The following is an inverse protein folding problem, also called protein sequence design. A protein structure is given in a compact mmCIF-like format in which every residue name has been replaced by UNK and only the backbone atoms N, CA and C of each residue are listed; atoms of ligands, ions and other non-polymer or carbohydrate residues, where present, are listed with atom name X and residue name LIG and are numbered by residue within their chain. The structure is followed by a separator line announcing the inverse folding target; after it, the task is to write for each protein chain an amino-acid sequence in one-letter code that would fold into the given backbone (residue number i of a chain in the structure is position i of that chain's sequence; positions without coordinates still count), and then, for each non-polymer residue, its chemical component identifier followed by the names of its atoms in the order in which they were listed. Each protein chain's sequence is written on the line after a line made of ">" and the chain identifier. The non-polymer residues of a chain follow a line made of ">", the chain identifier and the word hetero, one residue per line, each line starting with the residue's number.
data_IF_815144588460
#
_entry.id   IF_815144588460
#
_cell.length_a   1.000
_cell.length_b   1.000
_cell.length_c   1.000
_cell.angle_alpha   90.00
_cell.angle_beta   90.00
_cell.angle_gamma   90.00
#
_symmetry.space_group_name_H-M   'P 1'
#
loop_
_entity.id
_entity.type
_entity.pdbx_description
1 polymer ?
#
# COMPACT_ATOMS: atom_id res chain seq x y z
N UNK A 1 -22.37 6.65 -3.80
CA UNK A 1 -20.82 6.76 -2.90
C UNK A 1 -19.83 5.43 -2.75
N UNK A 2 -18.87 5.45 -2.72
CA UNK A 2 -17.78 4.51 -2.59
C UNK A 2 -16.87 4.63 -1.32
N UNK A 3 -17.20 3.11 -0.51
CA UNK A 3 -16.27 3.68 0.73
C UNK A 3 -14.53 3.48 0.03
N UNK A 4 -14.25 3.47 -0.82
CA UNK A 4 -12.86 3.43 -1.45
C UNK A 4 -12.62 3.15 -2.75
N UNK A 5 -12.32 4.65 -3.36
CA UNK A 5 -11.68 4.66 -4.39
C UNK A 5 -10.07 4.35 -4.71
N UNK A 6 -9.93 3.26 -5.59
CA UNK A 6 -8.29 3.00 -6.20
C UNK A 6 -7.68 3.53 -7.08
N UNK A 7 -6.98 4.51 -7.34
CA UNK A 7 -6.55 5.13 -8.71
C UNK A 7 -4.40 4.89 -8.91
N UNK A 8 -4.52 4.07 -9.94
CA UNK A 8 -3.15 3.59 -10.29
C UNK A 8 -3.12 2.72 -11.32
N UNK A 9 -2.14 2.30 -12.02
CA UNK A 9 -1.98 1.28 -13.33
C UNK A 9 -2.23 0.05 -12.30
N UNK A 10 -2.86 -1.22 -13.14
CA UNK A 10 -2.72 -2.56 -12.92
C UNK A 10 -2.03 -2.43 -13.84
N UNK A 11 -1.06 -3.71 -13.07
CA UNK A 11 -0.03 -4.11 -13.59
C UNK A 11 0.32 -5.61 -14.25
N UNK A 12 1.01 -5.72 -15.24
CA UNK A 12 1.24 -7.66 -15.90
C UNK A 12 2.45 -7.30 -14.85
N UNK A 13 2.47 -8.73 -13.84
CA UNK A 13 3.74 -9.21 -13.92
C UNK A 13 4.28 -10.07 -13.93
N UNK A 14 5.69 -10.09 -14.48
CA UNK A 14 6.38 -11.59 -15.19
C UNK A 14 7.40 -12.18 -14.41
N UNK A 15 7.33 -13.13 -14.47
CA UNK A 15 8.27 -13.97 -13.44
C UNK A 15 9.63 -14.21 -14.48
N UNK A 16 10.52 -14.29 -13.88
CA UNK A 16 11.82 -15.25 -14.70
C UNK A 16 11.60 -16.97 -14.50
N UNK A 17 11.32 -17.48 -15.95
CA UNK A 17 11.28 -19.02 -15.82
C UNK A 17 9.74 -19.75 -15.37
N UNK A 18 8.55 -18.81 -15.05
CA UNK A 18 7.71 -18.84 -15.18
C UNK A 18 6.85 -18.30 -16.57
N UNK A 19 6.18 -19.50 -17.51
CA UNK A 19 5.62 -19.08 -18.65
C UNK A 19 4.28 -18.19 -18.33
N UNK A 20 3.66 -18.27 -16.70
CA UNK A 20 2.59 -17.21 -16.71
C UNK A 20 2.93 -16.13 -15.90
N UNK A 21 2.06 -15.39 -16.55
CA UNK A 21 2.10 -13.61 -16.08
C UNK A 21 0.80 -13.54 -14.77
N UNK A 22 1.03 -12.70 -14.03
CA UNK A 22 -0.02 -11.99 -12.88
C UNK A 22 -0.13 -11.04 -13.20
N UNK A 23 -1.54 -10.58 -12.40
CA UNK A 23 -2.57 -9.41 -12.64
C UNK A 23 -1.85 -8.78 -11.22
N UNK A 24 -1.12 -7.71 -11.45
CA UNK A 24 -0.43 -6.91 -10.21
C UNK A 24 -0.61 -5.28 -10.27
N UNK A 25 0.04 -4.69 -9.51
CA UNK A 25 -0.10 -3.04 -9.47
C UNK A 25 -1.03 -2.67 -8.16
N UNK A 26 -0.31 -1.74 -7.56
CA UNK A 26 -0.92 -1.82 -6.12
C UNK A 26 -2.39 -0.95 -6.01
N UNK A 27 -3.13 -0.21 -6.80
CA UNK A 27 -4.42 -0.28 -6.67
C UNK A 27 -4.75 -0.98 -7.12
N UNK A 28 -5.13 -2.28 -7.75
CA UNK A 28 -5.05 -3.39 -7.96
C UNK A 28 -5.46 -4.45 -7.14
N UNK A 29 -4.17 -4.24 -6.37
CA UNK A 29 -4.69 -5.28 -4.59
C UNK A 29 -5.09 -4.52 -3.81
N UNK A 30 -4.65 -3.20 -3.75
CA UNK A 30 -5.29 -2.25 -2.69
C UNK A 30 -7.48 -2.57 -2.69
N UNK A 31 -7.75 -2.62 -3.80
CA UNK A 31 -9.13 -2.68 -4.53
C UNK A 31 -9.66 -4.03 -4.00
N UNK A 32 -8.54 -5.00 -4.29
CA UNK A 32 -9.01 -6.75 -4.09
C UNK A 32 -9.28 -6.77 -2.55
N UNK A 33 -8.17 -5.82 -1.69
CA UNK A 33 -8.21 -5.97 -0.24
C UNK A 33 -9.60 -5.62 0.21
N UNK A 34 -9.93 -4.50 -0.34
CA UNK A 34 -11.13 -3.25 0.35
C UNK A 34 -12.58 -4.21 0.37
N UNK A 35 -12.40 -5.13 -1.36
CA UNK A 35 -13.77 -5.55 -1.28
C UNK A 35 -14.12 -6.80 -0.67
N UNK A 36 -12.54 -7.49 -0.18
CA UNK A 36 -12.96 -8.60 0.20
C UNK A 36 -12.68 -8.61 2.40
N UNK A 37 -12.68 -7.42 2.08
CA UNK A 37 -12.93 -6.41 3.76
C UNK A 37 -14.76 -6.21 3.77
N UNK A 38 -15.59 -6.33 2.62
CA UNK A 38 -16.92 -6.00 2.52
C UNK A 38 -16.95 -4.48 1.82
N UNK A 39 -16.61 -3.59 1.53
CA UNK A 39 -16.53 -2.51 1.52
C UNK A 39 -17.46 -2.44 -0.34
N UNK A 40 -17.36 -1.46 -0.52
CA UNK A 40 -17.94 -0.95 -1.68
C UNK A 40 -16.88 0.05 -2.43
N UNK A 41 -16.03 -0.72 -3.59
CA UNK A 41 -14.65 -0.33 -3.96
C UNK A 41 -15.07 0.17 -5.30
N UNK A 42 -14.34 1.00 -6.06
CA UNK A 42 -14.09 0.95 -7.18
C UNK A 42 -12.38 1.08 -7.50
N UNK A 43 -12.45 0.72 -8.67
CA UNK A 43 -10.75 1.00 -9.44
C UNK A 43 -10.80 1.50 -10.47
N UNK A 44 -9.90 2.72 -10.81
CA UNK A 44 -9.66 3.34 -12.14
C UNK A 44 -8.31 2.93 -12.02
N UNK A 45 -8.39 2.59 -13.06
CA UNK A 45 -6.72 1.63 -13.90
C UNK A 45 -6.24 2.57 -15.32
N UNK A 46 -5.14 2.13 -16.09
CA UNK A 46 -5.23 1.61 -17.08
C UNK A 46 -4.74 0.55 -17.61
N UNK A 47 -4.97 -0.40 -18.44
CA UNK A 47 -5.37 -1.54 -18.93
C UNK A 47 -4.89 -2.15 -20.58
N UNK A 48 -4.34 -2.80 -21.24
CA UNK A 48 -4.01 -2.99 -22.28
C UNK A 48 -5.08 -4.02 -22.74
N UNK A 49 -5.47 -4.20 -23.86
CA UNK A 49 -6.30 -5.02 -24.48
C UNK A 49 -6.07 -6.71 -24.10
N UNK A 50 -4.83 -7.33 -23.93
CA UNK A 50 -4.61 -8.29 -23.76
C UNK A 50 -4.60 -8.93 -22.12
N UNK A 51 -4.66 -7.48 -21.48
CA UNK A 51 -5.05 -8.34 -19.86
C UNK A 51 -6.19 -7.76 -19.40
N UNK A 52 -7.07 -7.15 -20.35
CA UNK A 52 -8.41 -6.51 -19.99
C UNK A 52 -9.30 -7.52 -19.09
N UNK A 53 -9.71 -8.60 -19.99
CA UNK A 53 -10.21 -9.49 -19.88
C UNK A 53 -10.50 -10.20 -18.69
N UNK A 54 -8.85 -10.55 -18.36
CA UNK A 54 -8.75 -11.13 -16.75
C UNK A 54 -8.71 -10.04 -15.50
N UNK A 55 -8.45 -9.20 -15.79
CA UNK A 55 -9.07 -7.78 -14.85
C UNK A 55 -10.25 -7.85 -15.07
N UNK A 56 -10.92 -7.86 -15.77
CA UNK A 56 -13.00 -7.62 -16.02
C UNK A 56 -13.24 -8.79 -15.07
N UNK A 57 -12.74 -10.18 -15.68
CA UNK A 57 -13.26 -11.41 -14.60
C UNK A 57 -13.26 -11.06 -13.18
N UNK A 58 -11.94 -10.90 -13.03
CA UNK A 58 -11.34 -10.78 -11.55
C UNK A 58 -12.08 -9.79 -10.68
N UNK A 59 -12.07 -8.49 -11.58
CA UNK A 59 -12.76 -7.72 -10.65
C UNK A 59 -14.70 -7.87 -10.36
N UNK A 60 -15.02 -8.21 -11.14
CA UNK A 60 -16.65 -9.18 -11.20
C UNK A 60 -16.40 -10.18 -10.26
N UNK A 61 -15.65 -11.07 -9.82
CA UNK A 61 -15.44 -11.98 -8.82
C UNK A 61 -15.59 -11.38 -7.42
N UNK A 62 -14.91 -10.30 -7.43
CA UNK A 62 -14.71 -9.67 -6.16
C UNK A 62 -15.56 -8.19 -5.95
N UNK A 63 -16.53 -8.79 -6.66
CA UNK A 63 -17.44 -7.19 -6.97
C UNK A 63 -16.82 -5.47 -6.97
N UNK A 64 -16.23 -5.53 -7.48
CA UNK A 64 -15.02 -4.15 -7.64
C UNK A 64 -15.64 -3.64 -9.08
N UNK A 65 -16.36 -2.41 -8.69
CA UNK A 65 -16.67 -1.53 -9.62
C UNK A 65 -15.79 -0.96 -10.43
N UNK A 66 -14.78 -1.69 -11.66
CA UNK A 66 -13.86 -1.42 -12.56
C UNK A 66 -14.48 -0.32 -13.63
N UNK A 67 -13.30 0.34 -13.37
CA UNK A 67 -13.13 1.87 -14.34
C UNK A 67 -11.87 1.59 -14.97
N UNK A 68 -11.90 0.77 -16.44
CA UNK A 68 -11.03 0.82 -17.52
C UNK A 68 -10.56 1.63 -18.21
N UNK A 69 -9.79 2.23 -18.44
CA UNK A 69 -9.46 3.32 -18.95
C UNK A 69 -8.67 2.34 -20.19
N UNK A 70 -8.42 3.06 -21.65
CA UNK A 70 -8.14 2.73 -22.78
C UNK A 70 -6.55 2.66 -22.44
N UNK A 71 -5.57 1.90 -22.62
CA UNK A 71 -3.88 1.98 -23.55
C UNK A 71 -3.94 1.15 -24.23
N UNK A 72 -2.88 1.21 -25.15
CA UNK A 72 -2.21 0.18 -26.10
C UNK A 72 -1.08 -0.53 -25.67
N UNK A 73 -0.59 -0.31 -24.12
CA UNK A 73 -0.17 -1.54 -23.21
C UNK A 73 -0.46 -1.60 -21.76
N UNK A 74 -0.77 -2.55 -21.40
CA UNK A 74 -0.58 -2.34 -19.50
C UNK A 74 1.02 -1.86 -19.43
N UNK A 75 0.97 -1.63 -18.32
CA UNK A 75 2.59 -1.20 -17.46
C UNK A 75 3.00 -2.76 -17.12
N UNK A 76 4.28 -3.42 -17.46
CA UNK A 76 4.51 -4.44 -17.21
C UNK A 76 5.88 -4.60 -16.66
N UNK A 77 5.84 -5.06 -15.63
CA UNK A 77 7.42 -5.50 -14.85
C UNK A 77 7.33 -6.68 -15.31
N UNK A 78 8.88 -7.07 -15.28
CA UNK A 78 9.56 -8.09 -15.08
C UNK A 78 10.45 -8.60 -13.87
N UNK A 79 10.43 -9.68 -13.22
CA UNK A 79 11.03 -9.97 -12.00
C UNK A 79 11.80 -10.89 -12.00
N UNK A 80 13.08 -10.83 -11.30
CA UNK A 80 14.29 -11.61 -11.70
C UNK A 80 14.69 -11.73 -10.41
N UNK A 81 15.43 -13.50 -10.20
CA UNK A 81 16.45 -13.03 -8.96
C UNK A 81 17.97 -13.10 -9.34
N UNK A 82 18.51 -11.93 -8.85
CA UNK A 82 20.14 -12.16 -9.06
C UNK A 82 21.11 -12.40 -7.82
N UNK A 83 21.61 -13.44 -7.56
CA UNK A 83 22.13 -13.26 -6.16
C UNK A 83 21.41 -13.57 -4.70
N UNK A 84 20.29 -14.24 -5.38
CA UNK A 84 19.54 -13.83 -4.09
C UNK A 84 18.53 -12.53 -3.86
N UNK A 85 19.00 -11.27 -4.59
CA UNK A 85 18.47 -10.14 -4.54
C UNK A 85 16.99 -10.22 -5.95
N UNK A 86 15.85 -9.39 -5.60
CA UNK A 86 14.67 -9.24 -6.42
C UNK A 86 15.76 -8.07 -7.40
N UNK A 87 15.59 -8.45 -8.82
CA UNK A 87 15.90 -7.34 -9.79
C UNK A 87 14.47 -6.84 -10.46
N UNK A 88 13.92 -5.90 -10.66
CA UNK A 88 12.74 -5.29 -11.59
C UNK A 88 12.81 -4.61 -12.43
N UNK A 89 12.16 -4.59 -13.30
CA UNK A 89 12.60 -4.10 -14.81
C UNK A 89 10.73 -3.51 -15.24
N UNK A 90 10.97 -2.71 -15.84
CA UNK A 90 9.95 -2.12 -16.34
C UNK A 90 9.90 -2.05 -17.90
N UNK A 91 9.27 -3.16 -18.54
CA UNK A 91 9.36 -3.66 -19.93
C UNK A 91 8.16 -2.28 -20.91
N UNK A 92 6.78 -2.14 -20.09
CA UNK A 92 6.09 -1.33 -20.41
C UNK A 92 5.53 -0.59 -19.72
N UNK A 93 5.13 0.94 -20.34
CA UNK A 93 4.24 2.07 -19.46
C UNK A 93 2.94 2.45 -20.09
N UNK A 94 1.76 2.64 -19.57
CA UNK A 94 0.38 2.91 -19.90
C UNK A 94 0.68 4.42 -19.73
N UNK A 95 0.30 5.44 -20.28
CA UNK A 95 -0.14 6.68 -20.82
C UNK A 95 -0.89 7.17 -18.66
N UNK A 96 -0.34 8.24 -18.26
CA UNK A 96 -0.62 8.95 -17.17
C UNK A 96 -2.02 9.16 -16.99
N UNK A 97 -2.69 9.32 -15.49
CA UNK A 97 -3.90 9.23 -14.95
C UNK A 97 -4.02 10.79 -14.64
N UNK A 98 -4.73 11.45 -15.26
CA UNK A 98 -4.87 12.98 -14.83
C UNK A 98 -6.65 13.36 -14.43
N UNK A 99 -6.63 13.91 -13.63
CA UNK A 99 -8.03 14.71 -13.12
C UNK A 99 -9.45 14.60 -14.02
N UNK A 100 -8.89 14.78 -15.77
CA UNK A 100 -10.24 14.75 -16.48
C UNK A 100 -10.27 13.67 -17.31
N UNK A 101 -9.99 12.58 -16.94
CA UNK A 101 -9.82 11.23 -17.00
C UNK A 101 -11.17 10.29 -15.77
N UNK A 102 -11.04 10.91 -14.73
CA UNK A 102 -11.93 10.74 -13.56
C UNK A 102 -13.41 11.00 -13.75
N UNK A 103 -14.24 9.51 -14.07
CA UNK A 103 -15.63 10.11 -13.76
C UNK A 103 -16.18 10.75 -12.27
N UNK A 104 -17.12 11.40 -12.73
CA UNK A 104 -17.98 12.15 -11.39
C UNK A 104 -17.93 11.52 -10.53
N UNK A 105 -19.11 9.80 -11.13
CA UNK A 105 -19.44 9.15 -10.05
C UNK A 105 -17.92 8.66 -9.04
N UNK A 106 -16.81 8.52 -9.60
CA UNK A 106 -15.77 8.06 -8.50
C UNK A 106 -15.35 9.35 -7.64
N UNK A 107 -15.64 10.46 -8.05
CA UNK A 107 -15.61 11.64 -6.92
C UNK A 107 -16.83 11.34 -5.62
N UNK A 108 -17.62 11.01 -5.31
CA UNK A 108 -18.36 10.41 -4.35
C UNK A 108 -17.75 9.15 -3.68
N UNK A 109 -16.75 9.48 -2.81
CA UNK A 109 -16.08 8.09 -1.96
C UNK A 109 -16.51 8.91 -0.62
N UNK A 110 -15.74 7.86 0.20
CA UNK A 110 -15.43 8.41 1.43
C UNK A 110 -13.58 7.74 2.18
N UNK A 111 -12.57 7.79 1.06
CA UNK A 111 -11.94 7.74 1.07
C UNK A 111 -11.11 7.28 -0.44
N UNK A 112 -9.70 7.77 -0.32
CA UNK A 112 -8.46 7.30 -1.49
C UNK A 112 -7.62 6.63 -1.14
N UNK A 113 -6.94 5.73 -2.19
CA UNK A 113 -5.97 5.44 -2.49
C UNK A 113 -5.22 5.81 -3.84
N UNK A 114 -4.45 6.59 -4.17
CA UNK A 114 -3.49 6.66 -4.61
C UNK A 114 -1.97 6.01 -4.68
N UNK A 115 -2.41 5.34 -5.75
CA UNK A 115 -1.34 4.09 -5.73
C UNK A 115 -0.55 3.66 -7.01
N UNK A 116 0.65 4.78 -7.12
CA UNK A 116 1.47 5.01 -8.10
C UNK A 116 2.43 3.87 -8.16
N UNK A 117 2.93 2.98 -9.12
CA UNK A 117 3.56 2.02 -9.22
C UNK A 117 4.90 2.70 -10.34
N UNK A 118 4.97 3.63 -11.56
CA UNK A 118 5.47 3.98 -12.57
C UNK A 118 5.30 5.58 -12.82
N UNK A 119 5.06 6.38 -11.46
CA UNK A 119 4.65 8.10 -11.69
C UNK A 119 3.89 7.99 -12.62
N UNK A 120 2.39 7.16 -12.84
CA UNK A 120 1.33 7.40 -13.45
C UNK A 120 0.50 8.60 -13.12
N UNK A 121 0.28 8.52 -12.05
CA UNK A 121 -0.39 9.32 -11.17
C UNK A 121 -0.32 11.10 -11.55
N UNK A 122 -0.88 11.93 -12.13
CA UNK A 122 -0.97 13.06 -12.38
C UNK A 122 -1.07 14.19 -11.60
N UNK A 123 -0.32 15.22 -10.98
CA UNK A 123 -0.88 16.05 -9.98
C UNK A 123 -2.20 16.83 -9.83
N UNK A 124 -2.80 16.39 -11.24
CA UNK A 124 -4.30 17.51 -10.77
C UNK A 124 -5.09 16.20 -10.60
N UNK A 125 -4.86 15.01 -10.29
CA UNK A 125 -5.54 14.09 -9.37
C UNK A 125 -5.46 14.13 -8.12
N UNK A 126 -4.82 14.67 -7.32
CA UNK A 126 -4.54 15.27 -5.65
C UNK A 126 -5.66 16.17 -5.50
N UNK A 127 -6.23 17.15 -6.64
CA UNK A 127 -7.33 18.19 -5.90
C UNK A 127 -8.19 17.76 -6.15
N UNK A 128 -8.84 16.70 -7.11
CA UNK A 128 -10.25 16.16 -6.84
C UNK A 128 -11.06 15.30 -5.91
N UNK A 129 -9.84 14.64 -4.54
CA UNK A 129 -10.52 14.71 -3.68
C UNK A 129 -10.00 15.13 -1.98
N UNK A 130 -10.27 16.53 -2.19
CA UNK A 130 -9.65 17.41 -1.52
C UNK A 130 -10.95 17.25 0.02
N UNK A 131 -11.90 16.63 0.22
CA UNK A 131 -12.83 16.19 1.24
C UNK A 131 -12.84 15.25 1.67
N UNK A 132 -11.54 14.19 1.46
CA UNK A 132 -11.72 12.90 2.12
C UNK A 132 -10.30 12.50 1.83
N UNK A 133 -10.51 11.60 3.42
CA UNK A 133 -8.76 10.95 3.47
C UNK A 133 -7.85 10.62 2.11
N UNK A 134 -6.68 10.77 1.59
CA UNK A 134 -6.09 10.41 0.81
C UNK A 134 -4.86 9.16 1.02
N UNK A 135 -5.12 8.39 1.11
CA UNK A 135 -3.58 7.55 1.28
C UNK A 135 -2.64 7.54 0.24
N UNK A 136 -1.74 7.74 -0.26
CA UNK A 136 -0.80 7.85 -1.31
C UNK A 136 0.29 6.64 -0.65
N UNK A 137 0.18 5.68 -1.52
CA UNK A 137 1.65 4.47 -1.74
C UNK A 137 2.37 5.20 -2.69
N UNK A 138 3.70 5.47 -2.12
CA UNK A 138 4.64 6.39 -2.73
C UNK A 138 5.69 5.67 -3.49
N UNK A 139 5.42 4.61 -3.46
CA UNK A 139 6.65 3.46 -4.26
C UNK A 139 6.78 3.96 -5.51
N UNK A 140 6.16 4.01 -6.19
CA UNK A 140 6.31 4.74 -7.82
C UNK A 140 7.19 6.05 -7.89
N UNK A 141 6.93 6.89 -7.23
CA UNK A 141 7.56 8.48 -7.19
C UNK A 141 9.07 8.09 -6.87
N UNK A 142 9.74 7.20 -6.00
CA UNK A 142 11.09 6.52 -5.84
C UNK A 142 11.76 5.87 -7.07
N UNK A 143 10.85 5.36 -8.29
CA UNK A 143 11.69 4.82 -8.83
C UNK A 143 11.83 5.59 -10.19
N UNK A 144 13.15 5.05 -10.44
CA UNK A 144 13.50 5.56 -12.26
C UNK A 144 13.80 4.55 -13.13
N UNK A 145 13.85 4.28 -14.42
CA UNK A 145 14.63 3.27 -14.70
C UNK A 145 15.18 3.47 -15.85
N UNK A 146 16.11 2.90 -16.28
CA UNK A 146 17.52 3.26 -17.98
C UNK A 146 16.55 2.72 -18.58
N UNK A 147 17.72 3.06 -19.89
CA UNK A 147 16.69 2.65 -21.25
C UNK A 147 16.51 1.33 -21.43
N UNK A 148 17.08 0.39 -20.81
CA UNK A 148 16.74 -0.89 -21.00
C UNK A 148 15.73 -1.49 -20.00
N UNK A 149 14.95 -0.46 -19.32
CA UNK A 149 14.48 -0.64 -18.25
C UNK A 149 14.27 -1.28 -16.89
N UNK A 150 15.62 -1.57 -16.64
CA UNK A 150 15.85 -1.55 -15.29
C UNK A 150 15.76 -0.31 -13.95
N UNK A 151 15.01 -1.03 -13.01
CA UNK A 151 14.22 -0.19 -12.13
C UNK A 151 15.74 -0.08 -11.21
N UNK A 152 15.55 1.91 -10.98
CA UNK A 152 16.64 1.99 -9.75
C UNK A 152 15.80 3.41 -8.71
N UNK A 153 16.34 3.15 -7.57
CA UNK A 153 15.85 4.44 -6.75
C UNK A 153 16.56 6.04 -7.10
N UNK A 154 15.17 6.59 -7.35
CA UNK A 154 15.51 7.85 -7.53
C UNK A 154 15.09 9.25 -6.15
N UNK A 155 15.97 9.87 -5.91
CA UNK A 155 15.37 10.88 -4.89
C UNK A 155 13.83 11.30 -5.42
N UNK A 156 13.21 11.91 -4.55
CA UNK A 156 12.00 12.16 -5.00
C UNK A 156 11.93 13.87 -4.81
N UNK A 157 11.98 14.35 -5.79
CA UNK A 157 12.37 16.25 -5.29
C UNK A 157 11.12 16.51 -5.62
N UNK A 158 10.06 16.26 -6.28
CA UNK A 158 8.64 16.51 -6.15
C UNK A 158 7.97 16.40 -4.69
N UNK A 159 8.35 15.74 -3.75
CA UNK A 159 7.84 14.86 -2.50
C UNK A 159 6.90 16.06 -1.87
N UNK A 160 7.75 17.12 -1.38
CA UNK A 160 6.97 18.38 -0.19
C UNK A 160 5.47 18.76 -1.18
N UNK A 161 5.64 19.51 -2.67
CA UNK A 161 4.63 19.36 -3.39
C UNK A 161 3.22 18.14 -3.30
N UNK A 162 3.60 17.02 -3.33
CA UNK A 162 2.75 16.15 -3.52
C UNK A 162 2.16 15.79 -1.78
N UNK A 163 2.73 15.81 -1.14
CA UNK A 163 2.71 15.25 -0.07
C UNK A 163 2.12 16.27 1.11
N UNK A 164 2.37 18.05 0.55
CA UNK A 164 0.92 18.71 1.04
C UNK A 164 -0.12 18.52 0.04
N UNK A 165 -0.66 18.18 -0.91
CA UNK A 165 -1.86 17.42 -1.05
C UNK A 165 -2.53 15.96 -0.94
N UNK A 166 -1.91 15.32 0.44
CA UNK A 166 -2.60 13.82 0.65
C UNK A 166 -2.69 13.76 2.22
N UNK A 167 -3.52 13.35 3.12
CA UNK A 167 -2.97 13.21 4.36
C UNK A 167 -2.60 12.21 4.97
N UNK A 168 -1.73 11.35 4.31
CA UNK A 168 -0.69 10.46 4.46
C UNK A 168 0.21 9.65 3.45
N UNK A 169 1.20 9.24 3.71
CA UNK A 169 2.20 8.95 2.82
C UNK A 169 2.60 7.58 3.13
N UNK A 170 2.43 6.22 2.39
CA UNK A 170 3.12 5.31 2.62
C UNK A 170 4.68 4.70 2.23
N UNK A 171 5.19 4.52 2.36
CA UNK A 171 6.46 3.85 1.74
C UNK A 171 7.15 2.07 2.40
N UNK A 172 7.60 1.46 1.48
CA UNK A 172 8.31 0.43 2.61
C UNK A 172 9.52 0.64 3.19
N UNK A 173 10.29 0.38 3.72
CA UNK A 173 11.79 0.32 4.73
C UNK A 173 12.89 0.24 3.25
N UNK A 174 12.16 -0.95 2.11
CA UNK A 174 13.07 -1.29 1.35
C UNK A 174 13.00 -0.35 0.43
N UNK A 175 11.90 0.20 -0.12
CA UNK A 175 11.50 1.28 -0.87
C UNK A 175 12.74 2.64 -0.64
N UNK A 176 12.66 2.70 0.99
CA UNK A 176 13.76 4.28 1.32
C UNK A 176 15.11 3.41 1.54
N UNK A 177 15.77 2.22 0.85
CA UNK A 177 16.80 1.47 1.68
C UNK A 177 17.18 1.39 3.12
N UNK A 178 15.94 1.67 3.91
CA UNK A 178 16.34 2.40 5.73
C UNK A 178 16.96 3.46 5.51
N UNK A 179 16.75 4.15 5.10
CA UNK A 179 17.19 5.76 5.26
C UNK A 179 15.75 6.40 5.66
N UNK A 180 15.59 6.05 7.00
CA UNK A 180 14.90 7.01 7.67
C UNK A 180 14.87 8.14 7.47
N UNK A 181 15.61 8.95 7.36
CA UNK A 181 15.94 10.56 7.73
C UNK A 181 15.30 10.93 6.89
N UNK A 182 15.32 10.56 5.40
CA UNK A 182 14.39 10.97 3.89
C UNK A 182 12.93 10.55 4.35
N UNK A 183 12.55 9.67 5.01
CA UNK A 183 11.24 9.83 5.77
C UNK A 183 10.52 10.71 6.87
N UNK A 184 11.61 10.85 7.74
CA UNK A 184 11.30 12.29 8.53
C UNK A 184 11.79 13.40 7.70
N UNK A 185 12.14 13.66 6.64
CA UNK A 185 12.10 14.90 6.12
C UNK A 185 11.06 15.26 5.39
N UNK A 186 10.37 14.22 4.86
CA UNK A 186 9.02 14.04 4.48
C UNK A 186 7.73 14.67 5.15
N UNK A 187 8.51 14.03 6.53
CA UNK A 187 7.44 13.79 7.60
C UNK A 187 7.22 15.76 7.98
N UNK A 188 8.06 16.27 7.72
CA UNK A 188 7.55 17.40 8.03
C UNK A 188 6.66 17.88 7.54
N UNK A 189 5.81 17.48 6.25
CA UNK A 189 4.97 18.16 5.08
C UNK A 189 3.29 17.51 5.68
N UNK A 190 3.75 16.44 5.28
CA UNK A 190 2.29 15.30 5.77
C UNK A 190 2.79 14.25 6.91
N UNK A 191 1.96 13.24 7.11
CA UNK A 191 2.29 11.76 7.93
C UNK A 191 3.27 11.42 6.61
N UNK A 192 4.16 10.36 7.05
CA UNK A 192 4.73 9.55 6.55
C UNK A 192 4.45 8.42 7.83
N UNK A 193 3.85 7.21 6.79
CA UNK A 193 4.05 5.76 7.42
C UNK A 193 5.05 4.88 6.62
N UNK A 194 6.13 4.45 7.46
CA UNK A 194 6.95 3.32 6.89
C UNK A 194 6.43 1.69 7.53
N UNK A 195 6.04 1.15 6.55
CA UNK A 195 5.85 -0.26 6.31
C UNK A 195 7.71 -0.97 6.57
N UNK A 196 7.67 -2.00 7.68
CA UNK A 196 8.75 -2.60 8.12
C UNK A 196 8.62 -4.28 8.40
N UNK A 197 8.01 -4.79 6.98
CA UNK A 197 7.75 -5.77 7.21
C UNK A 197 6.97 -6.70 8.33
N UNK A 198 7.19 -7.78 9.15
CA UNK A 198 6.58 -8.66 10.03
C UNK A 198 6.53 -7.88 11.38
N UNK A 199 7.30 -6.85 11.50
CA UNK A 199 7.80 -5.81 12.84
C UNK A 199 6.20 -4.67 12.47
N UNK A 200 5.53 -4.78 11.41
CA UNK A 200 4.15 -3.35 11.37
C UNK A 200 4.73 -2.21 10.62
N UNK A 201 4.77 -1.37 11.36
CA UNK A 201 4.95 0.18 10.42
C UNK A 201 5.29 0.96 11.88
N UNK A 202 6.05 2.18 11.04
CA UNK A 202 6.33 3.52 12.15
C UNK A 202 6.18 4.32 11.66
N UNK A 203 5.17 5.18 11.95
CA UNK A 203 4.31 6.30 12.23
C UNK A 203 4.75 7.65 11.71
N UNK A 204 5.45 8.37 11.38
CA UNK A 204 6.17 9.39 11.29
C UNK A 204 5.01 10.79 11.48
N UNK A 205 4.77 11.42 12.25
CA UNK A 205 4.09 13.12 12.55
C UNK A 205 4.29 13.75 12.96
N UNK A 206 4.94 15.33 12.73
CA UNK A 206 4.99 16.62 13.85
C UNK A 206 6.44 16.42 14.30
N UNK A 207 7.62 15.60 13.99
CA UNK A 207 8.10 15.33 14.94
C UNK A 207 8.25 14.11 15.62
N UNK A 208 7.22 13.12 15.74
CA UNK A 208 7.04 12.27 16.50
C UNK A 208 7.19 10.65 15.58
N UNK A 209 7.89 9.92 16.16
CA UNK A 209 7.96 8.25 15.63
C UNK A 209 7.03 7.76 16.82
N UNK A 210 6.29 6.84 16.32
CA UNK A 210 5.18 6.04 16.84
C UNK A 210 5.85 4.38 15.84
N UNK A 211 6.50 3.29 16.75
CA UNK A 211 6.25 2.31 16.26
C UNK A 211 4.56 1.35 16.58
N UNK A 212 4.06 0.87 15.20
CA UNK A 212 2.62 -0.02 15.47
C UNK A 212 3.22 -1.07 15.02
N UNK A 213 3.12 -2.39 15.81
CA UNK A 213 3.31 -3.67 15.79
C UNK A 213 2.58 -4.41 14.64
N UNK A 214 3.35 -5.08 14.13
CA UNK A 214 2.52 -5.84 13.69
C UNK A 214 1.80 -7.05 13.58
N UNK A 215 1.01 -7.73 12.68
CA UNK A 215 0.13 -8.92 13.35
C UNK A 215 1.30 -10.47 12.53
N UNK A 216 1.45 -11.29 13.24
CA UNK A 216 2.03 -12.38 12.72
C UNK A 216 0.83 -13.48 11.54
N UNK A 217 1.57 -13.59 10.99
CA UNK A 217 0.88 -14.18 9.31
C UNK A 217 1.25 -16.13 10.24
N UNK A 218 -0.25 -16.68 9.87
CA UNK A 218 0.16 -18.02 10.03
C UNK A 218 0.63 -18.68 9.30
N UNK A 219 0.42 -18.70 8.03
CA UNK A 219 2.04 -18.90 6.76
C UNK A 219 2.84 -17.85 6.31
N UNK A 220 3.77 -17.49 5.65
CA UNK A 220 4.66 -16.52 4.89
C UNK A 220 4.50 -17.52 3.37
N UNK A 221 3.65 -17.28 2.61
CA UNK A 221 3.59 -17.80 1.20
C UNK A 221 4.01 -16.56 0.11
N UNK A 222 3.78 -15.19 0.01
CA UNK A 222 3.98 -14.34 -0.72
C UNK A 222 4.14 -13.02 -0.11
N UNK A 223 5.11 -12.17 -0.25
CA UNK A 223 4.82 -10.93 0.60
C UNK A 223 4.12 -9.52 -0.82
N UNK A 224 4.07 -10.14 -2.03
CA UNK A 224 3.54 -9.32 -2.98
C UNK A 224 2.33 -8.99 -2.63
N UNK A 225 1.61 -7.54 -2.43
CA UNK A 225 0.43 -7.09 -2.20
C UNK A 225 0.00 -6.60 -0.69
N UNK A 226 1.26 -6.51 0.57
CA UNK A 226 1.03 -6.98 1.72
C UNK A 226 0.65 -5.00 2.14
N UNK A 227 1.61 -4.82 1.31
CA UNK A 227 1.86 -3.19 1.57
C UNK A 227 0.36 -1.91 0.52
N UNK A 228 0.09 -2.57 -0.39
CA UNK A 228 -0.84 -2.48 -0.96
C UNK A 228 -2.35 -2.73 -0.21
N UNK A 229 -2.55 -3.58 0.39
CA UNK A 229 -3.62 -4.10 1.25
C UNK A 229 -3.37 -3.12 2.47
N UNK A 230 -2.25 -3.06 3.05
CA UNK A 230 -1.83 -2.00 4.12
C UNK A 230 -2.42 -0.67 3.52
N UNK A 231 -2.14 -0.07 2.75
CA UNK A 231 -2.96 1.00 2.18
C UNK A 231 -4.57 1.07 1.83
N UNK A 232 -5.01 0.14 1.54
CA UNK A 232 -6.28 0.16 1.73
C UNK A 232 -7.06 0.08 3.04
N UNK A 233 -6.68 -0.74 4.27
CA UNK A 233 -7.10 -0.84 5.28
C UNK A 233 -6.68 0.46 5.86
N UNK A 234 -5.97 1.01 5.89
CA UNK A 234 -5.53 2.73 6.18
C UNK A 234 -6.66 3.51 5.59
N UNK A 235 -6.88 3.57 4.31
CA UNK A 235 -7.69 4.49 4.00
C UNK A 235 -9.35 4.14 4.53
N UNK A 236 -9.90 2.96 4.42
CA UNK A 236 -10.95 2.83 5.07
C UNK A 236 -11.16 2.89 6.67
N UNK A 237 -10.26 2.37 7.41
CA UNK A 237 -9.88 2.76 9.29
C UNK A 237 -10.02 4.47 9.25
N UNK A 238 -9.20 5.18 8.42
CA UNK A 238 -9.29 6.95 8.51
C UNK A 238 -10.64 7.37 7.91
N UNK A 239 -11.42 6.87 7.34
CA UNK A 239 -12.56 6.72 6.47
C UNK A 239 -13.81 6.93 7.53
N UNK A 240 -13.44 5.88 8.45
CA UNK A 240 -14.56 5.66 9.78
C UNK A 240 -14.01 6.36 10.88
N UNK A 241 -13.10 7.32 10.48
CA UNK A 241 -13.19 8.38 11.83
C UNK A 241 -11.72 8.07 12.70
N UNK A 242 -10.98 6.94 12.37
CA UNK A 242 -9.82 6.69 13.22
C UNK A 242 -8.59 7.65 13.15
N UNK A 243 -7.93 7.86 14.61
CA UNK A 243 -6.58 8.29 14.63
C UNK A 243 -5.56 7.62 13.70
N UNK A 244 -4.61 8.27 12.80
CA UNK A 244 -3.31 7.38 12.26
C UNK A 244 -2.97 5.78 13.12
N UNK A 245 -2.96 6.38 14.54
CA UNK A 245 -2.65 5.15 15.32
C UNK A 245 -3.24 3.86 14.91
N UNK A 246 -4.40 3.85 15.43
CA UNK A 246 -5.30 2.98 15.81
C UNK A 246 -5.55 2.56 13.58
N UNK A 247 -5.77 3.23 13.20
CA UNK A 247 -6.05 3.23 11.78
C UNK A 247 -4.61 2.36 10.87
N UNK A 248 -3.51 2.71 11.47
CA UNK A 248 -2.32 1.91 11.16
C UNK A 248 -2.13 0.19 11.72
N UNK A 249 -2.90 0.26 12.45
CA UNK A 249 -3.03 -0.80 13.43
C UNK A 249 -3.89 -2.13 12.57
N UNK A 250 -5.10 -1.31 12.64
CA UNK A 250 -5.61 -1.81 11.22
C UNK A 250 -5.15 -2.68 9.74
N UNK A 251 -4.35 -1.30 9.37
CA UNK A 251 -3.86 -1.58 8.57
C UNK A 251 -2.78 -2.64 8.48
N UNK A 252 -1.71 -3.13 9.53
CA UNK A 252 -1.18 -3.92 9.87
C UNK A 252 -1.87 -5.36 9.87
N UNK A 253 -2.82 -5.68 10.11
CA UNK A 253 -3.94 -6.41 10.56
C UNK A 253 -4.11 -7.12 9.26
N UNK A 254 -4.49 -6.27 8.12
CA UNK A 254 -4.94 -6.60 6.80
C UNK A 254 -3.86 -7.08 6.03
N UNK A 255 -2.83 -5.92 5.81
CA UNK A 255 -1.86 -7.07 5.07
C UNK A 255 -0.90 -7.99 5.94
N UNK A 256 -1.28 -8.55 7.03
CA UNK A 256 -1.03 -9.78 7.39
C UNK A 256 -1.67 -11.30 7.00
N UNK A 257 -2.43 -10.74 6.48
CA UNK A 257 -3.47 -11.88 5.52
C UNK A 257 -2.84 -11.90 4.31
N UNK A 258 -2.33 -10.73 3.44
CA UNK A 258 -2.20 -10.66 2.40
C UNK A 258 -0.28 -11.62 1.87
N UNK A 259 0.03 -11.62 3.06
CA UNK A 259 1.19 -12.80 3.02
C UNK A 259 0.80 -14.01 2.60
N UNK A 260 -0.04 -14.69 3.39
CA UNK A 260 -0.46 -15.96 3.29
C UNK A 260 -1.14 -16.78 2.25
N UNK A 261 -0.93 -15.91 0.97
CA UNK A 261 -1.48 -16.18 -0.37
C UNK A 261 -0.68 -15.87 -1.49
N UNK A 262 -0.69 -16.58 -2.33
CA UNK A 262 -0.39 -15.60 -3.87
C UNK A 262 -1.04 -14.92 -4.48
N UNK A 263 -0.95 -13.80 -4.82
CA UNK A 263 -1.84 -12.90 -5.08
C UNK A 263 -2.97 -11.58 -4.38
N UNK A 264 -4.14 -12.14 -4.25
CA UNK A 264 -4.94 -11.87 -4.09
C UNK A 264 -6.34 -12.90 -2.97
N UNK A 265 -5.81 -14.12 -3.36
CA UNK A 265 -5.81 -15.90 -2.80
C UNK A 265 -6.58 -15.64 -1.61
N UNK A 266 -5.59 -14.78 -0.51
CA UNK A 266 -5.81 -14.79 1.17
C UNK A 266 -5.68 -13.97 1.86
N UNK A 267 -6.51 -12.82 0.98
CA UNK A 267 -7.36 -11.46 1.54
C UNK A 267 -8.59 -12.07 2.71
N UNK A 268 -8.64 -11.44 3.42
CA UNK A 268 -9.69 -11.78 4.82
C UNK A 268 -11.01 -10.64 4.67
N UNK A 269 -11.75 -11.39 5.29
CA UNK A 269 -13.04 -10.67 5.33
C UNK A 269 -12.72 -9.20 6.59
N UNK A 270 -13.22 -8.43 7.36
CA UNK A 270 -13.37 -7.80 8.34
C UNK A 270 -13.32 -8.51 9.45
N UNK A 271 -14.04 -9.42 9.54
CA UNK A 271 -14.60 -10.63 10.80
C UNK A 271 -13.00 -11.45 10.77
N UNK A 272 -12.83 -12.03 10.03
CA UNK A 272 -10.77 -12.17 10.04
C UNK A 272 -10.15 -11.36 10.60
N UNK A 273 -10.02 -10.26 10.15
CA UNK A 273 -9.05 -9.21 10.46
C UNK A 273 -9.30 -8.64 11.94
N UNK A 274 -10.48 -8.16 12.31
CA UNK A 274 -10.78 -8.30 13.89
C UNK A 274 -10.34 -9.28 15.13
N UNK A 275 -10.93 -10.16 14.59
CA UNK A 275 -10.56 -11.94 15.51
C UNK A 275 -9.12 -11.97 15.68
N UNK A 276 -7.94 -11.80 14.16
CA UNK A 276 -6.66 -11.57 14.34
C UNK A 276 -6.35 -10.27 15.29
N UNK A 277 -6.91 -8.85 15.16
CA UNK A 277 -6.52 -8.30 16.04
C UNK A 277 -7.00 -8.03 17.40
N UNK A 278 -8.37 -8.85 18.14
CA UNK A 278 -8.84 -9.00 19.28
C UNK A 278 -7.58 -10.27 19.94
N UNK A 279 -7.29 -11.42 19.23
CA UNK A 279 -6.29 -12.68 19.59
C UNK A 279 -5.07 -11.59 20.14
N UNK A 280 -4.47 -10.73 19.33
CA UNK A 280 -2.91 -9.86 19.73
C UNK A 280 -3.58 -9.01 20.43
N UNK A 281 -4.38 -8.58 20.98
CA UNK A 281 -4.72 -7.64 22.01
C UNK A 281 -4.60 -7.63 23.28
N UNK A 282 -4.15 -8.82 23.67
CA UNK A 282 -3.80 -9.14 25.08
C UNK A 282 -2.33 -8.32 25.77
N UNK A 283 -2.40 -7.35 26.77
CA UNK A 283 -1.44 -6.52 27.11
C UNK A 283 -0.48 -7.67 27.75
N UNK A 284 0.92 -7.87 27.26
CA UNK A 284 1.63 -7.95 28.40
C UNK A 284 1.94 -7.05 29.13
N UNK A 285 1.70 -7.65 30.04
CA UNK A 285 1.96 -6.90 31.49
C UNK A 285 3.26 -7.55 32.22
N UNK A 286 4.32 -6.93 31.17
CA UNK A 286 5.56 -6.67 32.58
C UNK A 286 5.41 -6.10 33.74
N UNK A 287 5.17 -6.59 34.21
CA UNK A 287 5.63 -6.38 35.59
C UNK A 287 7.20 -6.13 36.17
N UNK A 288 7.51 -5.01 35.63
CA UNK A 288 8.95 -4.79 36.41
C UNK A 288 8.82 -4.81 37.69
N UNK A 289 8.89 -6.47 38.39
CA UNK A 289 8.91 -6.31 39.87
C UNK A 289 10.18 -5.41 40.23
N UNK A 290 9.98 -4.33 41.05
CA UNK A 290 11.15 -3.53 41.66
C UNK A 290 12.13 -4.15 42.52
N UNK A 291 13.37 -4.71 41.94
CA UNK A 291 14.20 -5.43 43.26
C UNK A 291 14.41 -4.21 43.75
N UNK A 292 14.26 -4.20 45.01
CA UNK A 292 15.17 -3.02 45.87
C UNK A 292 16.13 -3.96 46.54
N UNK A 293 17.27 -3.71 46.52
CA UNK A 293 18.34 -4.69 46.90
C UNK A 293 18.60 -4.27 48.16
N UNK A 294 19.08 -5.26 49.17
CA UNK A 294 18.60 -5.51 50.66
C UNK A 294 19.98 -4.78 51.33
N UNK A 295 20.11 -3.75 52.09
CA UNK A 295 20.93 -2.70 52.60
C UNK A 295 21.75 -3.48 53.09
N UNK A 296 23.36 -3.37 52.77
CA UNK A 296 24.73 -4.06 53.64
C UNK A 296 25.03 -3.16 54.74
N UNK A 297 24.06 -3.68 55.70
CA UNK A 297 25.17 -2.96 56.88
C UNK A 297 26.24 -3.89 57.26
N UNK A 298 27.35 -2.77 57.51
CA UNK A 298 29.07 -2.88 58.02
C UNK A 298 29.13 -2.78 59.00
N UNK A 299 29.86 -3.17 59.94
CA UNK A 299 29.98 -3.40 61.41
C UNK A 299 31.11 -1.79 61.61
#
# INVERSE_FOLDING_TARGET
>A
MFDLVTIGHTARDEFEGDPEWRIGGTATYAAAAAACLGDRVALLTRVGPNERDRLVARCQELGIDLHALESEVTTTFSFRYVDGRRRLRLKARAKGIGAEVIPVALRDTRSVVLASIAHEIEPSVFDVYGGVPRVLAAQGYLRSWDADGTIRRREWDEAHDVLARVNVAVVSEDDIEGDFDLARGWAKTAPVIVTIAERGAIVLRGGREIEVGGFPADEVVDQTGAGDAFCAGLALALADGDDLEPATRFANAVASFAVEGVGTIALASREKVQARMQRHSSPSVSSSSDKTPPGRTIP
#
